data_IF_071744955107
#
_entry.id   IF_071744955107
#
_cell.length_a   1.000
_cell.length_b   1.000
_cell.length_c   1.000
_cell.angle_alpha   90.00
_cell.angle_beta   90.00
_cell.angle_gamma   90.00
#
_symmetry.space_group_name_H-M   'P 1'
#
loop_
_entity.id
_entity.type
_entity.pdbx_description
1 polymer ?
#
# COMPACT_ATOMS: atom_id res chain seq x y z
N UNK A 1 11.49 3.11 -0.52
CA UNK A 1 11.10 1.82 0.28
C UNK A 1 9.99 1.01 -0.05
N UNK A 2 9.76 -0.12 0.42
CA UNK A 2 8.64 -1.42 0.40
C UNK A 2 8.08 -1.20 1.57
N UNK A 3 6.42 -1.43 1.74
CA UNK A 3 6.24 -1.08 3.17
C UNK A 3 4.79 -2.98 2.74
N UNK A 4 5.10 -3.54 3.40
CA UNK A 4 4.12 -5.23 3.61
C UNK A 4 3.51 -4.52 4.99
N UNK A 5 2.06 -4.58 4.57
CA UNK A 5 1.09 -4.53 5.38
C UNK A 5 -0.01 -5.02 5.02
N UNK A 6 0.15 -6.57 4.84
CA UNK A 6 -0.51 -7.76 4.63
C UNK A 6 -1.92 -7.76 5.55
N UNK A 7 -1.24 -7.75 6.69
CA UNK A 7 -2.49 -7.53 8.42
C UNK A 7 -2.96 -6.43 8.36
N UNK A 8 -2.99 -5.02 7.64
CA UNK A 8 -3.11 -4.15 8.38
C UNK A 8 -4.99 -3.60 8.24
N UNK A 9 -5.23 -4.04 6.49
CA UNK A 9 -6.47 -3.59 5.87
C UNK A 9 -7.97 -3.93 6.74
N UNK A 10 -8.56 -2.80 7.89
CA UNK A 10 -9.63 -3.51 8.60
C UNK A 10 -9.67 -4.09 9.76
N UNK A 11 -8.17 -3.78 10.35
CA UNK A 11 -8.02 -3.79 11.66
C UNK A 11 -7.24 -3.22 12.07
N UNK A 12 -6.21 -2.37 11.54
CA UNK A 12 -5.61 -1.52 12.39
C UNK A 12 -5.49 -0.24 11.74
N UNK A 13 -5.44 0.94 12.04
CA UNK A 13 -5.05 2.29 11.31
C UNK A 13 -3.93 1.66 10.45
N UNK A 14 -3.95 2.35 9.26
CA UNK A 14 -2.46 2.30 8.62
C UNK A 14 -2.45 4.08 7.75
N UNK A 15 -1.28 4.12 8.23
CA UNK A 15 -0.83 5.88 8.22
C UNK A 15 0.20 5.27 6.39
N UNK A 16 -0.87 5.80 5.34
CA UNK A 16 -0.32 6.07 3.99
C UNK A 16 0.77 6.64 4.25
N UNK A 17 0.87 7.71 4.48
CA UNK A 17 1.83 9.02 4.75
C UNK A 17 3.01 9.08 5.02
N UNK A 18 3.10 7.58 6.15
CA UNK A 18 4.16 7.19 6.47
C UNK A 18 5.35 6.56 5.44
N UNK A 19 6.58 7.16 5.47
CA UNK A 19 7.65 7.37 4.48
C UNK A 19 8.07 6.28 3.51
N UNK A 20 7.36 4.94 3.59
CA UNK A 20 7.41 4.11 2.51
C UNK A 20 6.70 5.02 0.76
N UNK A 21 7.60 4.39 0.27
CA UNK A 21 7.56 4.78 -1.37
C UNK A 21 6.45 4.30 -1.90
N UNK A 22 6.64 2.67 -1.71
CA UNK A 22 5.19 1.46 -2.00
C UNK A 22 5.05 1.36 -0.75
N UNK A 23 3.22 0.97 -0.54
CA UNK A 23 2.78 0.04 0.81
C UNK A 23 1.70 -0.88 -0.13
N UNK A 24 1.71 -1.92 0.23
CA UNK A 24 0.22 -2.99 -0.06
C UNK A 24 0.01 -3.50 1.17
N UNK A 25 -1.11 -4.26 1.14
CA UNK A 25 -1.51 -5.07 2.13
C UNK A 25 -2.81 -5.97 1.57
N UNK A 26 -3.15 -6.39 2.26
CA UNK A 26 -4.58 -7.73 1.99
C UNK A 26 -5.84 -7.49 2.07
N UNK A 27 -6.16 -7.33 0.99
CA UNK A 27 -8.12 -6.46 1.53
C UNK A 27 -8.74 -8.14 1.74
N UNK A 28 -8.82 -9.16 1.14
CA UNK A 28 -9.24 -10.57 1.56
C UNK A 28 -9.05 -11.35 2.73
N UNK A 29 -8.34 -10.23 3.69
CA UNK A 29 -8.33 -10.85 4.97
C UNK A 29 -9.29 -10.37 6.32
N UNK A 30 -9.62 -8.69 6.25
CA UNK A 30 -10.66 -8.51 7.21
C UNK A 30 -11.37 -6.92 6.77
N UNK A 31 -11.25 -7.17 4.98
CA UNK A 31 -11.85 -6.25 4.24
C UNK A 31 -12.95 -6.90 3.99
N UNK A 32 -13.29 -7.74 4.03
CA UNK A 32 -14.64 -9.03 3.60
C UNK A 32 -14.56 -9.29 1.96
N UNK A 33 -13.09 -8.71 1.73
CA UNK A 33 -13.13 -8.74 0.09
C UNK A 33 -12.97 -10.19 -0.60
N UNK A 34 -12.99 -11.32 -1.89
CA UNK A 34 -12.80 -12.10 -2.25
C UNK A 34 -11.59 -12.29 -2.34
N UNK A 35 -11.40 -13.77 -1.94
CA UNK A 35 -9.88 -14.13 -2.05
C UNK A 35 -8.71 -13.42 -2.96
N UNK A 36 -7.92 -13.22 -2.83
CA UNK A 36 -6.77 -12.79 -4.24
C UNK A 36 -7.21 -11.33 -4.15
N UNK A 37 -7.84 -10.42 -3.68
CA UNK A 37 -7.87 -8.80 -3.39
C UNK A 37 -6.59 -7.87 -2.68
N UNK A 38 -6.21 -7.28 -3.52
CA UNK A 38 -4.65 -6.60 -2.30
C UNK A 38 -5.11 -5.09 -2.90
N UNK A 39 -4.53 -4.14 -1.87
CA UNK A 39 -4.43 -2.87 -2.35
C UNK A 39 -2.68 -2.72 -3.10
N UNK A 40 -2.65 -1.62 -3.38
CA UNK A 40 -1.35 -1.30 -3.74
C UNK A 40 -1.34 0.58 -3.54
N UNK A 41 -0.95 0.76 -3.01
CA UNK A 41 -0.38 2.27 -2.31
C UNK A 41 1.12 3.07 -3.02
N UNK A 42 0.99 3.92 -4.10
CA UNK A 42 2.32 4.20 -4.12
C UNK A 42 1.97 6.23 -3.94
N UNK A 43 3.30 6.06 -2.92
CA UNK A 43 3.38 7.52 -2.57
C UNK A 43 4.01 8.69 -3.83
N UNK A 44 3.28 9.13 -3.96
CA UNK A 44 3.68 10.47 -5.61
C UNK A 44 4.90 11.03 -5.12
N UNK A 45 5.82 10.42 -5.70
CA UNK A 45 7.37 11.22 -5.31
C UNK A 45 7.40 12.01 -6.86
N UNK A 46 7.67 12.99 -6.70
CA UNK A 46 8.08 13.48 -8.39
C UNK A 46 9.22 13.08 -8.62
N UNK A 47 9.24 12.43 -9.33
CA UNK A 47 9.93 11.54 -10.45
C UNK A 47 10.63 12.44 -11.43
N UNK A 48 11.33 13.44 -11.68
CA UNK A 48 11.69 14.43 -12.55
C UNK A 48 12.94 13.26 -12.86
N UNK A 49 12.24 12.32 -14.03
CA UNK A 49 13.41 12.09 -15.10
C UNK A 49 13.66 13.53 -15.99
N UNK A 50 14.98 14.15 -16.12
CA UNK A 50 15.60 14.51 -16.97
C UNK A 50 15.22 13.46 -18.28
N UNK A 51 14.42 13.48 -19.27
CA UNK A 51 14.53 12.55 -20.59
C UNK A 51 15.70 12.54 -20.92
N UNK A 52 15.95 11.30 -21.11
CA UNK A 52 17.32 11.13 -21.86
C UNK A 52 17.34 11.54 -23.48
#
# INVERSE_FOLDING_TARGET
MLLDAAHGPGIVPLDLSSGSGLLHGNCHKWLCSPKGSAFLHIRRTVSTSPAL
#
